data_IF_478783325000
#
_entry.id   IF_478783325000
#
_cell.length_a   1.000
_cell.length_b   1.000
_cell.length_c   1.000
_cell.angle_alpha   90.00
_cell.angle_beta   90.00
_cell.angle_gamma   90.00
#
_symmetry.space_group_name_H-M   'P 1'
#
loop_
_entity.id
_entity.type
_entity.pdbx_description
1 polymer ?
#
# COMPACT_ATOMS: atom_id res chain seq x y z
N UNK A 1 -9.71 3.41 7.35
CA UNK A 1 -8.98 3.35 8.49
C UNK A 1 -10.27 3.40 9.62
N UNK A 2 -10.51 2.58 10.36
CA UNK A 2 -11.68 2.72 11.39
C UNK A 2 -11.48 4.07 12.66
N UNK A 3 -9.59 4.08 12.46
CA UNK A 3 -9.23 5.56 13.04
C UNK A 3 -9.64 6.53 12.78
N UNK A 4 -9.59 6.67 11.34
CA UNK A 4 -9.69 8.06 10.56
C UNK A 4 -11.47 8.45 10.95
N UNK A 5 -12.24 7.26 10.55
CA UNK A 5 -13.93 7.16 10.70
C UNK A 5 -14.06 7.90 12.22
N UNK A 6 -13.10 7.07 13.40
CA UNK A 6 -13.53 7.35 14.95
C UNK A 6 -12.89 9.00 14.53
N UNK A 7 -12.17 9.11 14.46
CA UNK A 7 -10.94 10.73 14.71
C UNK A 7 -12.38 12.07 14.33
N UNK A 8 -13.03 11.70 12.76
CA UNK A 8 -14.18 12.44 11.89
C UNK A 8 -15.16 12.57 12.85
N UNK A 9 -15.98 11.11 13.35
CA UNK A 9 -16.91 11.23 14.18
C UNK A 9 -16.88 11.81 15.64
N UNK A 10 -15.48 12.29 15.96
CA UNK A 10 -15.41 13.07 17.35
C UNK A 10 -15.35 14.11 16.37
N UNK A 11 -14.29 14.97 16.16
CA UNK A 11 -14.19 16.23 15.49
C UNK A 11 -15.93 16.92 15.03
N UNK A 12 -16.79 15.72 14.10
CA UNK A 12 -18.16 16.47 14.30
C UNK A 12 -19.15 16.57 15.22
N UNK A 13 -18.49 16.14 16.45
CA UNK A 13 -19.46 16.33 17.19
C UNK A 13 -18.98 17.30 18.34
N UNK A 14 -17.53 17.57 17.85
CA UNK A 14 -17.07 18.37 19.00
C UNK A 14 -16.81 19.91 18.43
N UNK A 15 -17.13 20.25 16.51
CA UNK A 15 -17.47 21.23 15.76
C UNK A 15 -18.41 22.18 16.65
N UNK A 16 -18.78 23.28 16.73
CA UNK A 16 -19.44 24.19 16.59
C UNK A 16 -20.06 25.02 15.05
N UNK A 17 -19.33 25.11 14.22
CA UNK A 17 -18.71 25.59 13.29
C UNK A 17 -20.10 24.98 12.05
N UNK A 18 -21.26 24.91 12.07
CA UNK A 18 -21.87 24.30 10.43
C UNK A 18 -21.55 24.10 9.32
N UNK A 19 -20.38 25.55 8.86
CA UNK A 19 -19.87 25.15 7.57
C UNK A 19 -18.28 23.95 8.16
N UNK A 20 -18.04 23.77 8.94
CA UNK A 20 -17.02 22.81 9.43
C UNK A 20 -17.87 21.47 9.22
N UNK A 21 -18.41 22.17 10.02
CA UNK A 21 -19.45 20.33 10.20
C UNK A 21 -19.90 19.98 9.16
N UNK A 22 -20.32 20.94 8.14
CA UNK A 22 -20.60 19.95 6.96
C UNK A 22 -19.47 19.45 5.96
N UNK A 23 -18.36 20.13 6.15
CA UNK A 23 -16.99 19.65 5.48
C UNK A 23 -16.14 18.32 6.05
N UNK A 24 -16.82 18.37 7.49
CA UNK A 24 -16.50 16.91 8.32
C UNK A 24 -17.10 15.60 7.66
N UNK A 25 -18.68 16.05 7.29
CA UNK A 25 -19.34 15.18 7.54
C UNK A 25 -19.42 14.78 5.88
N UNK A 26 -19.09 15.37 4.93
CA UNK A 26 -18.76 15.14 3.41
C UNK A 26 -17.29 13.87 3.66
N UNK A 27 -16.04 14.60 4.55
CA UNK A 27 -15.04 14.05 4.39
C UNK A 27 -15.52 12.17 5.28
N UNK A 28 -16.22 12.39 6.03
CA UNK A 28 -17.28 11.25 7.12
C UNK A 28 -17.39 9.99 5.97
N UNK A 29 -18.25 10.75 4.76
CA UNK A 29 -18.65 9.85 3.94
C UNK A 29 -18.06 9.39 3.08
N UNK A 30 -17.25 9.85 2.73
CA UNK A 30 -15.90 9.93 1.44
C UNK A 30 -14.87 8.41 2.33
N UNK A 31 -14.67 8.79 3.61
CA UNK A 31 -13.64 7.68 3.94
C UNK A 31 -15.01 6.44 4.78
N UNK A 32 -16.38 6.30 4.66
CA UNK A 32 -16.94 5.22 4.78
C UNK A 32 -16.94 4.15 3.65
N UNK A 33 -17.00 5.20 2.82
CA UNK A 33 -17.21 4.24 1.13
C UNK A 33 -15.82 3.94 0.86
N UNK A 34 -14.80 4.89 1.11
CA UNK A 34 -13.60 3.80 0.77
C UNK A 34 -13.37 2.81 1.65
N UNK A 35 -13.60 2.87 2.92
CA UNK A 35 -13.87 1.67 3.63
C UNK A 35 -14.47 0.77 3.40
N UNK A 36 -15.89 0.79 3.03
CA UNK A 36 -16.75 -0.35 2.66
C UNK A 36 -15.87 -0.96 1.19
N UNK A 37 -15.05 -0.04 0.21
CA UNK A 37 -14.51 -0.18 -1.18
C UNK A 37 -13.34 -1.40 -0.81
N UNK A 38 -12.79 -1.38 0.62
CA UNK A 38 -11.36 -2.26 0.91
C UNK A 38 -11.96 -2.84 1.24
N UNK A 39 -13.25 -3.36 1.87
CA UNK A 39 -13.85 -4.49 2.72
C UNK A 39 -14.12 -6.09 1.64
N UNK A 40 -14.33 -4.93 0.24
CA UNK A 40 -15.08 -6.15 -0.55
C UNK A 40 -14.16 -6.54 -1.31
N UNK A 41 -12.85 -5.53 -0.98
CA UNK A 41 -11.64 -6.57 -1.97
C UNK A 41 -11.14 -7.42 -0.73
N UNK A 42 -10.65 -7.10 0.20
CA UNK A 42 -10.48 -7.41 1.65
C UNK A 42 -10.92 -8.85 1.46
N UNK A 43 -12.75 -8.92 1.18
CA UNK A 43 -13.40 -10.31 1.49
C UNK A 43 -12.96 -11.02 0.40
N UNK A 44 -12.45 -10.45 -1.11
CA UNK A 44 -12.33 -11.46 -1.97
C UNK A 44 -11.10 -12.02 -1.66
N UNK A 45 -9.66 -11.21 -1.26
CA UNK A 45 -8.46 -11.50 -1.23
C UNK A 45 -8.60 -12.50 -0.07
N UNK A 46 -9.28 -12.43 0.68
CA UNK A 46 -9.34 -13.92 1.86
C UNK A 46 -9.61 -14.84 1.40
N UNK A 47 -10.67 -15.03 0.59
CA UNK A 47 -11.35 -16.28 -0.31
C UNK A 47 -10.01 -16.34 -1.43
N UNK A 48 -8.69 -16.15 -1.69
CA UNK A 48 -8.06 -16.34 -2.52
C UNK A 48 -7.63 -17.56 -3.32
N UNK A 49 -7.65 -17.79 -4.29
CA UNK A 49 -7.37 -19.51 -5.02
C UNK A 49 -6.08 -20.07 -4.69
N UNK A 50 -4.85 -18.69 -4.36
CA UNK A 50 -3.79 -19.13 -4.16
C UNK A 50 -3.35 -18.38 -2.65
N UNK A 51 -2.44 -19.21 -2.13
CA UNK A 51 -1.46 -18.65 -0.50
C UNK A 51 -0.67 -17.48 -0.93
N UNK A 52 -0.74 -16.20 -0.21
CA UNK A 52 -0.18 -15.07 -0.47
C UNK A 52 0.63 -14.17 0.90
N UNK A 53 1.18 -13.56 0.71
CA UNK A 53 1.44 -12.44 1.65
C UNK A 53 0.72 -10.97 1.50
N UNK A 54 -0.21 -10.99 2.16
CA UNK A 54 -0.67 -9.43 1.99
C UNK A 54 -0.34 -8.06 2.75
N UNK A 55 0.04 -7.08 2.42
CA UNK A 55 0.11 -5.94 3.01
C UNK A 55 -1.11 -4.79 2.65
N UNK A 56 -1.09 -3.98 3.17
CA UNK A 56 -2.41 -3.26 2.67
C UNK A 56 -2.12 -1.64 3.24
N UNK A 57 -2.83 -0.75 2.14
CA UNK A 57 -2.56 0.47 2.70
C UNK A 57 -1.43 0.83 2.65
N UNK A 58 0.05 0.55 1.88
CA UNK A 58 1.29 1.12 2.68
C UNK A 58 2.05 1.67 1.38
N UNK A 59 2.66 2.76 2.27
CA UNK A 59 3.65 4.08 1.08
C UNK A 59 4.38 3.35 1.18
N UNK A 60 5.03 3.09 -0.04
CA UNK A 60 6.43 2.43 -0.56
C UNK A 60 7.53 3.72 -0.84
N UNK A 61 8.80 3.82 -0.45
CA UNK A 61 9.56 4.78 -1.19
C UNK A 61 11.13 4.55 -1.95
N UNK A 62 11.45 4.69 -2.55
CA UNK A 62 13.38 4.71 -2.76
C UNK A 62 13.72 5.81 -3.74
N UNK A 63 14.66 6.14 -3.12
CA UNK A 63 15.03 7.94 -3.97
C UNK A 63 14.51 8.51 -3.73
N UNK A 64 13.96 9.46 -4.66
CA UNK A 64 13.10 10.37 -5.10
C UNK A 64 11.79 9.96 -5.02
N UNK A 65 11.32 8.60 -5.39
CA UNK A 65 10.20 8.13 -5.83
C UNK A 65 9.08 7.30 -4.76
N UNK A 66 7.95 7.63 -4.96
CA UNK A 66 7.14 7.05 -3.81
C UNK A 66 5.60 6.79 -4.47
N UNK A 67 5.27 5.81 -3.91
CA UNK A 67 4.18 5.37 -4.63
C UNK A 67 3.01 4.53 -3.11
N UNK A 68 1.74 5.08 -3.44
CA UNK A 68 0.89 4.74 -2.53
C UNK A 68 0.04 3.30 -2.78
N UNK A 69 -0.14 2.03 -2.29
CA UNK A 69 -0.46 0.51 -2.80
C UNK A 69 -1.70 0.56 -1.75
N UNK A 70 -3.22 0.17 -2.22
CA UNK A 70 -3.89 0.09 -1.71
C UNK A 70 -3.99 -1.41 -1.06
N UNK A 71 -3.86 -2.43 -2.10
CA UNK A 71 -3.30 -4.11 -1.55
C UNK A 71 -2.43 -4.33 -2.16
N UNK A 72 -1.24 -4.79 -1.65
CA UNK A 72 -0.50 -5.75 -2.27
C UNK A 72 -0.53 -7.14 -1.98
N UNK A 73 -0.55 -8.02 -3.27
CA UNK A 73 -0.45 -9.62 -3.07
C UNK A 73 1.70 -9.80 -3.52
N UNK A 74 1.58 -10.67 -2.32
CA UNK A 74 2.72 -11.15 -2.56
C UNK A 74 2.69 -12.60 -2.74
N UNK A 75 3.33 -13.58 -3.73
CA UNK A 75 3.48 -14.64 -3.99
C UNK A 75 4.46 -15.32 -4.25
N UNK A 76 5.03 -16.28 -4.44
CA UNK A 76 6.36 -17.06 -5.03
C UNK A 76 6.33 -17.38 -6.52
N UNK A 77 5.39 -16.58 -7.14
CA UNK A 77 5.09 -16.29 -8.67
C UNK A 77 5.16 -14.75 -9.06
N UNK A 78 4.33 -14.27 -8.10
CA UNK A 78 4.31 -12.81 -8.85
C UNK A 78 4.04 -12.11 -7.46
N UNK A 79 4.47 -10.26 -7.92
CA UNK A 79 3.89 -9.32 -7.16
C UNK A 79 2.42 -8.75 -7.64
N UNK A 80 1.06 -8.90 -7.03
CA UNK A 80 0.15 -8.34 -7.44
C UNK A 80 -0.49 -6.65 -6.76
N UNK A 81 -0.55 -5.70 -7.42
CA UNK A 81 -0.65 -4.69 -6.87
C UNK A 81 -2.17 -4.35 -7.05
N UNK A 82 -2.95 -3.85 -6.33
CA UNK A 82 -4.38 -3.99 -6.36
C UNK A 82 -4.78 -2.53 -5.86
N UNK A 83 -5.10 -1.85 -7.01
CA UNK A 83 -6.04 -0.37 -6.76
C UNK A 83 -7.64 -0.39 -6.55
N UNK A 84 -7.87 -0.07 -5.56
CA UNK A 84 -9.64 0.40 -5.17
C UNK A 84 -9.86 1.54 -6.02
N UNK A 85 -11.16 1.30 -6.65
CA UNK A 85 -11.88 2.24 -7.08
C UNK A 85 -13.32 2.22 -6.49
N UNK A 86 -14.15 3.01 -5.63
CA UNK A 86 -15.79 2.81 -5.03
C UNK A 86 -16.85 3.75 -6.07
N UNK A 87 -15.89 4.52 -6.67
CA UNK A 87 -16.89 5.38 -7.74
C UNK A 87 -18.23 4.55 -8.41
N UNK A 88 -19.06 5.78 -7.95
CA UNK A 88 -20.43 5.76 -8.63
C UNK A 88 -20.44 6.35 -9.92
N UNK A 89 -21.61 5.50 -10.53
CA UNK A 89 -21.85 5.79 -12.33
C UNK A 89 -21.27 4.91 -12.86
N UNK A 90 -21.69 5.39 -14.35
CA UNK A 90 -20.92 4.73 -15.63
C UNK A 90 -19.54 5.02 -15.78
N UNK A 91 -18.71 4.70 -15.68
CA UNK A 91 -17.04 4.20 -16.08
C UNK A 91 -17.05 4.23 -17.36
N UNK A 92 -16.17 5.17 -18.64
CA UNK A 92 -16.11 4.68 -19.36
C UNK A 92 -14.72 5.19 -19.84
N UNK A 93 -14.16 4.26 -20.42
CA UNK A 93 -12.56 4.44 -20.81
C UNK A 93 -12.64 4.17 -22.39
N UNK A 94 -11.93 5.58 -22.80
CA UNK A 94 -11.58 5.77 -24.18
C UNK A 94 -10.81 5.00 -25.03
N UNK A 95 -10.73 5.12 -26.74
CA UNK A 95 -9.89 4.84 -27.09
C UNK A 95 -8.10 5.20 -26.87
N UNK A 96 -7.93 6.12 -26.18
CA UNK A 96 -6.49 6.52 -25.44
C UNK A 96 -6.38 6.34 -24.09
N UNK A 97 -7.35 5.65 -23.39
CA UNK A 97 -7.16 5.55 -21.85
C UNK A 97 -7.54 6.12 -20.66
N UNK A 98 -8.15 7.43 -21.61
CA UNK A 98 -9.04 8.41 -20.30
C UNK A 98 -9.91 8.06 -19.90
N UNK A 99 -9.88 7.97 -18.77
CA UNK A 99 -11.14 7.43 -17.42
C UNK A 99 -12.29 8.59 -17.25
N UNK A 100 -13.27 8.42 -17.84
CA UNK A 100 -14.15 9.70 -17.50
C UNK A 100 -15.76 8.58 -16.47
N UNK A 101 -16.62 9.57 -15.53
CA UNK A 101 -17.79 8.80 -15.16
C UNK A 101 -19.08 9.81 -15.44
N UNK A 102 -20.19 9.43 -15.91
CA UNK A 102 -21.21 9.60 -16.22
C UNK A 102 -21.80 9.79 -14.90
N UNK A 103 -22.22 10.98 -14.13
CA UNK A 103 -23.36 10.51 -13.01
C UNK A 103 -24.59 11.89 -13.04
N UNK A 104 -25.16 11.15 -12.56
CA UNK A 104 -26.92 11.85 -12.56
C UNK A 104 -26.57 13.44 -11.51
N UNK A 105 -26.74 14.40 -11.75
CA UNK A 105 -26.70 15.46 -10.38
C UNK A 105 -27.93 16.21 -11.42
N UNK A 106 -28.87 15.96 -10.00
CA UNK A 106 -30.22 16.61 -10.23
C UNK A 106 -31.06 16.13 -11.11
N UNK A 107 -31.27 16.63 -12.58
CA UNK A 107 -32.21 16.10 -13.14
C UNK A 107 -30.87 16.22 -14.67
N UNK A 108 -29.73 16.16 -14.54
CA UNK A 108 -28.69 17.04 -15.86
C UNK A 108 -27.79 15.62 -15.26
N UNK A 109 -27.23 14.93 -16.75
CA UNK A 109 -26.32 13.61 -16.78
C UNK A 109 -24.49 14.61 -17.27
N UNK A 110 -23.77 14.67 -16.11
CA UNK A 110 -22.74 15.51 -16.13
C UNK A 110 -21.34 14.27 -16.47
N UNK A 111 -20.72 14.63 -17.27
CA UNK A 111 -19.34 13.80 -17.57
C UNK A 111 -18.30 14.45 -16.92
N UNK A 112 -17.55 13.42 -15.90
CA UNK A 112 -16.54 14.25 -15.06
C UNK A 112 -15.26 13.05 -15.69
N UNK A 113 -13.92 13.95 -15.93
CA UNK A 113 -13.02 13.56 -15.69
C UNK A 113 -12.21 12.17 -14.62
N UNK A 114 -12.02 11.38 -14.66
CA UNK A 114 -11.06 10.70 -13.59
C UNK A 114 -9.49 10.67 -13.92
N UNK A 115 -8.81 11.23 -13.10
CA UNK A 115 -7.26 10.78 -13.28
C UNK A 115 -7.10 9.16 -13.29
N UNK A 116 -6.30 8.72 -14.46
CA UNK A 116 -6.14 7.34 -14.25
C UNK A 116 -5.63 6.81 -13.52
N UNK A 117 -6.43 5.79 -13.08
CA UNK A 117 -6.13 4.47 -11.81
C UNK A 117 -4.87 3.46 -12.22
N UNK A 118 -5.02 3.17 -13.26
CA UNK A 118 -4.29 2.52 -14.17
C UNK A 118 -2.96 3.08 -14.34
N UNK A 119 -2.18 4.68 -14.56
CA UNK A 119 -1.16 4.85 -14.49
C UNK A 119 -0.98 5.50 -13.32
N UNK A 120 -1.83 5.40 -11.65
CA UNK A 120 -1.43 5.49 -10.47
C UNK A 120 -0.59 4.03 -10.76
N UNK A 121 -1.07 3.15 -10.59
CA UNK A 121 -0.96 1.80 -10.25
C UNK A 121 1.07 1.35 -11.50
N UNK A 122 1.06 2.10 -12.15
CA UNK A 122 2.11 2.04 -13.20
C UNK A 122 3.37 2.53 -12.30
N UNK A 123 3.22 3.85 -11.39
CA UNK A 123 4.17 4.45 -10.77
C UNK A 123 4.02 3.92 -9.20
N UNK A 124 2.94 2.26 -8.87
CA UNK A 124 3.16 1.84 -7.99
C UNK A 124 4.30 0.51 -7.90
N UNK A 125 4.22 0.10 -9.92
CA UNK A 125 4.85 -0.98 -10.38
C UNK A 125 6.57 -0.62 -10.53
N UNK A 126 6.85 0.86 -10.85
CA UNK A 126 7.76 1.05 -11.05
C UNK A 126 8.59 1.27 -9.57
N UNK A 127 7.99 1.93 -8.58
CA UNK A 127 8.57 1.61 -7.08
C UNK A 127 8.97 0.16 -6.85
N UNK A 128 7.82 -0.59 -6.84
CA UNK A 128 8.22 -1.91 -6.60
C UNK A 128 9.12 -2.81 -7.03
N UNK A 129 9.06 -2.20 -8.55
CA UNK A 129 10.50 -2.97 -9.18
C UNK A 129 11.67 -2.56 -9.10
N UNK A 130 11.79 -1.11 -8.69
CA UNK A 130 13.09 -0.74 -7.82
C UNK A 130 13.67 -1.22 -6.85
N UNK A 131 12.57 -1.29 -6.00
CA UNK A 131 13.13 -2.26 -4.51
C UNK A 131 13.04 -3.52 -4.87
N UNK A 132 12.58 -4.36 -5.49
CA UNK A 132 13.19 -5.63 -6.03
C UNK A 132 14.48 -5.74 -6.69
N UNK A 133 14.33 -5.18 -7.11
CA UNK A 133 16.10 -4.76 -7.93
C UNK A 133 16.73 -4.61 -6.80
N UNK A 134 17.05 -4.19 -5.78
CA UNK A 134 17.85 -3.91 -4.80
C UNK A 134 18.23 -5.15 -3.98
N UNK A 135 16.80 -5.96 -4.12
CA UNK A 135 16.97 -7.05 -3.36
C UNK A 135 17.28 -8.58 -3.95
N UNK A 136 17.64 -7.94 -5.28
CA UNK A 136 18.07 -9.43 -6.58
C UNK A 136 17.04 -9.95 -6.25
N UNK A 137 15.50 -9.59 -6.45
CA UNK A 137 14.20 -10.23 -7.27
C UNK A 137 13.57 -9.91 -7.80
N UNK A 138 14.45 -8.96 -9.07
CA UNK A 138 13.83 -8.32 -10.61
C UNK A 138 13.14 -9.31 -11.58
N UNK A 139 13.44 -10.64 -11.64
CA UNK A 139 12.63 -11.67 -11.79
C UNK A 139 11.23 -11.73 -11.30
N UNK A 140 10.94 -11.43 -10.54
CA UNK A 140 9.88 -11.28 -9.78
C UNK A 140 8.80 -10.84 -10.78
N UNK A 141 7.66 -11.02 -11.27
CA UNK A 141 6.61 -10.32 -11.93
C UNK A 141 6.09 -9.47 -11.20
N UNK A 142 5.65 -8.26 -11.53
CA UNK A 142 4.98 -7.13 -11.03
C UNK A 142 3.73 -6.92 -11.74
N UNK A 143 2.86 -7.08 -11.36
CA UNK A 143 1.35 -6.96 -12.15
C UNK A 143 0.72 -5.87 -11.33
N UNK A 144 -0.31 -5.20 -12.05
CA UNK A 144 -1.07 -4.39 -11.26
C UNK A 144 -2.42 -4.75 -11.54
N UNK A 145 -3.10 -4.04 -11.11
CA UNK A 145 -4.94 -4.39 -11.05
C UNK A 145 -5.91 -2.98 -10.51
N UNK A 146 -6.95 -2.16 -11.44
CA UNK A 146 -7.70 -1.58 -10.73
C UNK A 146 -8.95 -2.19 -10.22
N UNK A 147 -9.69 -2.28 -9.18
CA UNK A 147 -10.57 -2.81 -8.99
C UNK A 147 -11.91 -1.64 -8.71
N UNK A 148 -13.00 -1.99 -9.58
CA UNK A 148 -14.01 -1.30 -9.31
C UNK A 148 -15.07 -2.11 -7.86
N UNK A 149 -15.31 -1.42 -7.02
CA UNK A 149 -15.81 -2.03 -5.59
C UNK A 149 -17.36 -1.68 -5.67
N UNK A 150 -17.87 -0.51 -6.50
CA UNK A 150 -19.26 0.16 -6.40
C UNK A 150 -19.99 -1.01 -7.01
N UNK A 151 -20.84 -1.67 -6.56
CA UNK A 151 -21.95 -2.36 -7.39
C UNK A 151 -22.57 -1.68 -8.61
N UNK A 152 -23.02 -0.68 -8.15
CA UNK A 152 -23.89 0.22 -9.01
C UNK A 152 -23.02 0.92 -9.99
N UNK A 153 -21.46 1.03 -10.34
CA UNK A 153 -20.48 1.34 -11.18
C UNK A 153 -20.69 0.00 -12.35
N UNK A 154 -20.82 0.91 -13.46
CA UNK A 154 -20.76 0.16 -14.90
C UNK A 154 -19.36 0.24 -15.61
N UNK A 155 -18.89 -0.11 -16.05
CA UNK A 155 -17.63 -0.10 -16.84
C UNK A 155 -17.66 -0.27 -18.83
N UNK A 156 -17.56 0.85 -19.04
CA UNK A 156 -17.93 0.52 -20.75
C UNK A 156 -16.77 1.11 -20.82
N UNK A 157 -15.84 -0.24 -21.82
CA UNK A 157 -14.53 -0.60 -22.39
C UNK A 157 -14.97 0.32 -24.13
N UNK A 158 -15.52 1.00 -24.80
CA UNK A 158 -15.85 1.26 -25.73
C UNK A 158 -14.10 1.93 -26.63
N UNK A 159 -13.83 0.72 -27.49
CA UNK A 159 -12.24 1.00 -28.32
C UNK A 159 -11.18 0.81 -27.27
N UNK A 160 -11.06 0.94 -25.89
CA UNK A 160 -10.55 0.62 -25.04
C UNK A 160 -9.25 -0.03 -25.43
N UNK A 161 -8.00 0.34 -24.92
CA UNK A 161 -7.16 -0.13 -25.82
C UNK A 161 -6.80 -1.94 -24.67
N UNK A 162 -6.34 -2.77 -25.38
CA UNK A 162 -6.39 -4.32 -24.32
C UNK A 162 -5.67 -4.31 -22.99
N UNK A 163 -4.74 -3.32 -23.55
CA UNK A 163 -3.22 -3.30 -22.43
C UNK A 163 -4.24 -2.80 -20.78
N UNK A 164 -5.02 -1.81 -21.08
CA UNK A 164 -5.80 -0.58 -19.87
C UNK A 164 -6.96 -2.02 -19.91
N UNK A 165 -7.66 -2.45 -20.82
CA UNK A 165 -9.00 -3.45 -20.75
C UNK A 165 -8.92 -4.15 -19.44
N UNK A 166 -7.26 -5.50 -19.74
CA UNK A 166 -7.17 -6.54 -18.84
C UNK A 166 -7.10 -6.05 -17.48
N UNK A 167 -6.47 -4.49 -17.08
CA UNK A 167 -5.87 -4.25 -16.15
C UNK A 167 -7.05 -3.39 -15.18
N UNK A 168 -8.60 -3.78 -15.82
CA UNK A 168 -9.73 -2.93 -14.68
C UNK A 168 -10.71 -3.64 -15.26
N UNK A 169 -11.18 -4.21 -13.93
CA UNK A 169 -11.90 -4.99 -13.61
C UNK A 169 -13.31 -4.60 -12.08
N UNK A 170 -14.34 -5.53 -12.38
CA UNK A 170 -15.02 -5.55 -10.94
C UNK A 170 -14.55 -6.26 -10.03
N UNK A 171 -14.96 -5.70 -8.50
CA UNK A 171 -15.02 -6.67 -7.73
C UNK A 171 -14.35 -8.14 -7.57
N UNK A 172 -16.07 -8.34 -8.00
CA UNK A 172 -16.54 -9.53 -7.96
C UNK A 172 -15.45 -10.80 -9.17
N UNK A 173 -15.16 -10.33 -9.84
CA UNK A 173 -13.98 -10.95 -10.60
C UNK A 173 -12.65 -10.69 -10.17
N UNK A 174 -12.23 -10.55 -8.74
CA UNK A 174 -10.58 -10.41 -8.73
C UNK A 174 -10.24 -11.38 -8.57
N UNK A 175 -10.92 -12.68 -8.13
CA UNK A 175 -10.51 -14.10 -7.62
C UNK A 175 -10.53 -14.86 -9.02
N UNK A 176 -11.59 -14.78 -10.36
CA UNK A 176 -11.31 -15.27 -11.82
C UNK A 176 -9.70 -14.48 -12.16
N UNK A 177 -9.83 -13.54 -12.21
CA UNK A 177 -8.27 -13.15 -12.50
C UNK A 177 -6.81 -13.12 -11.61
N UNK A 178 -7.11 -13.34 -10.39
CA UNK A 178 -6.27 -14.14 -9.72
C UNK A 178 -5.74 -15.42 -10.49
N UNK A 179 -6.72 -15.90 -10.34
CA UNK A 179 -6.62 -17.45 -11.42
C UNK A 179 -5.86 -17.61 -12.53
N UNK A 180 -6.62 -16.78 -13.25
CA UNK A 180 -6.00 -16.31 -14.80
C UNK A 180 -4.80 -15.92 -15.06
N UNK A 181 -4.32 -15.04 -14.15
CA UNK A 181 -2.47 -14.64 -13.95
C UNK A 181 -1.57 -16.09 -13.28
N UNK A 182 -1.96 -16.73 -12.43
CA UNK A 182 -1.48 -18.20 -11.82
C UNK A 182 -1.06 -18.73 -13.09
N UNK A 183 -1.57 -19.34 -13.85
CA UNK A 183 -2.27 -19.89 -15.00
C UNK A 183 -0.97 -19.23 -15.92
N UNK A 184 -1.09 -17.95 -16.70
CA UNK A 184 -0.38 -17.49 -17.30
C UNK A 184 1.02 -17.08 -17.22
N UNK A 185 1.14 -17.22 -15.81
CA UNK A 185 2.45 -16.97 -14.96
C UNK A 185 3.82 -18.06 -14.89
N UNK A 186 4.82 -18.11 -15.42
CA UNK A 186 5.57 -19.54 -15.57
C UNK A 186 5.91 -19.99 -13.93
N UNK A 187 6.07 -21.03 -13.75
CA UNK A 187 6.61 -21.60 -12.36
C UNK A 187 7.05 -20.89 -11.85
N UNK A 188 7.33 -21.12 -10.61
CA UNK A 188 7.69 -20.65 -9.59
C UNK A 188 9.09 -20.09 -9.65
N UNK A 189 9.63 -19.10 -9.68
CA UNK A 189 10.89 -18.65 -9.74
C UNK A 189 11.82 -18.60 -8.30
N UNK A 190 10.91 -18.31 -7.33
CA UNK A 190 11.43 -17.93 -6.32
C UNK A 190 10.59 -19.07 -5.23
N UNK A 191 11.43 -19.98 -4.15
CA UNK A 191 10.77 -20.53 -3.26
C UNK A 191 9.94 -20.20 -2.05
N UNK A 192 8.65 -20.39 -1.78
CA UNK A 192 8.09 -19.46 -1.21
C UNK A 192 8.10 -18.69 -0.09
N UNK A 193 9.27 -18.71 0.68
CA UNK A 193 10.05 -18.32 1.62
C UNK A 193 10.19 -17.04 1.35
N UNK A 194 10.80 -16.37 0.45
CA UNK A 194 10.98 -15.35 -0.70
C UNK A 194 9.59 -14.49 -0.52
N UNK A 195 8.73 -14.68 -0.22
CA UNK A 195 7.40 -14.16 -0.27
C UNK A 195 7.11 -13.57 0.92
N UNK A 196 7.91 -14.66 2.26
CA UNK A 196 7.55 -13.97 3.31
C UNK A 196 8.49 -13.03 3.61
N UNK A 197 9.87 -13.21 3.33
CA UNK A 197 10.69 -12.22 3.74
C UNK A 197 10.58 -11.05 2.96
N UNK A 198 9.99 -11.23 1.73
CA UNK A 198 9.79 -9.84 0.66
C UNK A 198 8.48 -9.02 1.70
N UNK A 199 7.51 -10.01 1.80
CA UNK A 199 6.51 -8.59 2.88
C UNK A 199 6.85 -8.18 3.98
N UNK A 200 7.91 -8.91 5.22
CA UNK A 200 8.79 -8.15 5.67
C UNK A 200 9.60 -7.25 5.57
N UNK A 201 9.94 -7.21 4.12
CA UNK A 201 11.01 -6.04 3.95
C UNK A 201 10.12 -4.66 3.65
N UNK A 202 9.32 -5.26 2.80
CA UNK A 202 8.63 -3.80 2.13
C UNK A 202 7.17 -3.63 3.23
N UNK A 203 7.26 -4.45 4.03
CA UNK A 203 6.28 -3.62 5.81
C UNK A 203 6.99 -2.66 6.85
N UNK A 204 8.96 -3.41 6.71
CA UNK A 204 9.65 -2.10 7.38
C UNK A 204 9.88 -0.98 6.46
N UNK A 205 9.83 -0.63 5.21
CA UNK A 205 10.01 0.26 4.32
C UNK A 205 8.92 1.12 3.88
N UNK A 206 7.48 0.83 4.78
CA UNK A 206 6.31 1.54 4.98
C UNK A 206 6.15 2.91 5.72
N UNK A 207 7.02 4.12 4.67
CA UNK A 207 6.40 5.05 5.37
C UNK A 207 4.83 5.95 5.21
N UNK A 208 3.92 5.29 5.36
CA UNK A 208 2.62 5.60 5.28
C UNK A 208 2.51 6.42 6.66
N UNK A 209 2.23 7.81 6.93
CA UNK A 209 1.66 8.42 7.97
C UNK A 209 0.10 8.52 7.99
N UNK A 210 -0.41 8.53 9.27
CA UNK A 210 -1.41 9.11 9.29
C UNK A 210 -1.72 10.57 9.47
N UNK A 211 -3.44 10.40 8.86
CA UNK A 211 -3.93 11.96 8.73
C UNK A 211 -4.17 12.53 9.74
N UNK A 212 -4.28 13.72 10.11
CA UNK A 212 -4.18 14.51 11.39
C UNK A 212 -5.74 15.38 10.98
N UNK A 213 -7.13 14.56 10.88
CA UNK A 213 -8.19 15.61 10.98
C UNK A 213 -8.05 16.77 11.65
N UNK A 214 -7.30 17.06 12.51
CA UNK A 214 -7.32 18.11 13.87
C UNK A 214 -7.29 19.26 13.21
N UNK A 215 -6.22 19.00 12.50
CA UNK A 215 -5.03 20.32 11.96
C UNK A 215 -5.87 20.55 10.28
N UNK A 216 -6.41 19.61 9.88
CA UNK A 216 -6.85 19.41 8.41
C UNK A 216 -8.47 20.25 8.10
N UNK A 217 -9.06 20.54 9.19
CA UNK A 217 -9.82 21.47 9.47
C UNK A 217 -10.10 22.75 10.20
N UNK A 218 -8.87 22.77 11.11
CA UNK A 218 -8.55 24.02 11.31
C UNK A 218 -7.90 25.10 10.91
N UNK A 219 -7.55 24.77 9.79
CA UNK A 219 -6.84 26.23 8.74
C UNK A 219 -7.89 26.22 7.80
N UNK A 220 -7.93 27.53 7.44
CA UNK A 220 -8.82 28.08 6.68
C UNK A 220 -8.14 27.87 4.90
N UNK A 221 -7.11 27.26 5.10
CA UNK A 221 -6.26 27.40 3.73
C UNK A 221 -7.02 25.69 2.79
N UNK A 222 -7.77 26.63 2.33
CA UNK A 222 -8.00 26.06 0.58
C UNK A 222 -7.33 25.49 0.07
N UNK A 223 -6.59 24.15 0.25
CA UNK A 223 -5.06 23.59 -0.80
C UNK A 223 -6.29 22.72 -1.49
N UNK A 224 -6.46 23.01 -2.95
CA UNK A 224 -7.09 22.08 -3.65
C UNK A 224 -6.12 20.79 -3.94
N UNK A 225 -5.33 20.77 -3.19
CA UNK A 225 -4.85 19.15 -3.32
C UNK A 225 -5.93 18.24 -2.04
N UNK A 226 -6.34 17.09 -3.43
CA UNK A 226 -7.21 16.07 -2.49
C UNK A 226 -6.18 14.94 -2.10
N UNK A 227 -5.30 14.81 -1.08
CA UNK A 227 -4.44 13.80 -0.92
C UNK A 227 -5.31 12.75 -0.97
N UNK A 228 -4.76 11.58 -2.13
CA UNK A 228 -4.79 10.23 -2.32
C UNK A 228 -5.19 9.53 -0.82
N UNK A 229 -6.50 9.43 0.28
CA UNK A 229 -6.18 9.11 1.81
C UNK A 229 -6.81 7.75 1.52
N UNK A 230 -5.59 6.99 2.53
CA UNK A 230 -5.44 5.89 2.71
C UNK A 230 -5.47 4.81 4.03
N UNK A 231 -6.52 4.10 4.52
CA UNK A 231 -6.75 3.86 5.53
C UNK A 231 -5.61 2.59 6.01
N UNK A 232 -5.16 2.25 7.33
CA UNK A 232 -3.81 1.40 7.93
C UNK A 232 -5.50 0.60 8.83
N UNK A 233 -4.52 -0.95 8.68
CA UNK A 233 -5.09 -1.96 9.44
C UNK A 233 -4.35 -3.20 9.23
N UNK A 234 -4.55 -4.02 10.74
CA UNK A 234 -3.94 -4.88 10.90
C UNK A 234 -4.22 -6.91 10.01
N UNK A 235 -2.83 -6.86 10.58
CA UNK A 235 -2.55 -8.53 9.68
C UNK A 235 -2.82 -9.86 10.57
N UNK A 236 -3.30 -11.02 9.88
CA UNK A 236 -2.43 -12.38 10.40
C UNK A 236 -1.80 -13.23 9.71
N UNK A 237 -1.22 -13.60 9.65
CA UNK A 237 0.17 -14.50 9.49
C UNK A 237 -0.18 -16.11 9.35
N UNK A 238 0.26 -16.43 7.95
CA UNK A 238 0.45 -17.71 7.75
C UNK A 238 1.90 -18.02 7.30
N UNK A 239 2.76 -19.16 7.93
CA UNK A 239 3.68 -19.62 8.54
C UNK A 239 4.80 -20.15 6.94
N UNK A 240 6.32 -19.79 6.71
CA UNK A 240 7.06 -20.86 6.88
C UNK A 240 8.39 -20.40 6.30
N UNK A 241 9.38 -21.32 6.67
CA UNK A 241 10.54 -20.85 7.29
C UNK A 241 12.23 -21.23 5.91
N UNK A 242 12.88 -19.96 6.20
CA UNK A 242 14.40 -20.44 6.39
C UNK A 242 15.28 -19.28 5.95
N UNK A 243 16.69 -19.26 6.39
CA UNK A 243 17.69 -18.03 6.51
C UNK A 243 18.33 -18.12 5.12
N UNK A 244 18.28 -16.50 5.35
CA UNK A 244 19.25 -16.28 4.49
C UNK A 244 20.02 -14.99 5.01
N UNK A 245 21.44 -14.68 5.92
CA UNK A 245 21.92 -13.51 6.52
C UNK A 245 22.26 -12.71 5.34
N UNK A 246 22.44 -13.05 4.15
CA UNK A 246 22.77 -11.75 2.72
C UNK A 246 21.71 -10.91 2.36
N UNK A 247 20.37 -11.54 2.70
CA UNK A 247 18.79 -11.04 1.96
C UNK A 247 18.96 -10.25 3.36
N UNK A 248 19.39 -10.11 4.30
CA UNK A 248 18.60 -9.63 5.65
C UNK A 248 19.70 -8.10 5.81
N UNK A 249 20.99 -8.45 5.36
CA UNK A 249 21.76 -7.42 5.17
C UNK A 249 21.37 -6.04 3.97
N UNK A 250 20.98 -7.14 3.12
CA UNK A 250 20.57 -6.37 2.04
C UNK A 250 19.26 -5.34 2.54
N UNK A 251 17.72 -5.68 2.99
CA UNK A 251 17.19 -5.44 3.79
C UNK A 251 17.57 -4.02 5.00
N UNK A 252 18.32 -4.42 5.44
CA UNK A 252 19.00 -3.42 6.47
C UNK A 252 19.44 -1.98 5.94
N UNK A 253 20.54 -2.30 4.95
CA UNK A 253 21.08 -1.47 4.05
C UNK A 253 19.87 -0.59 3.14
N UNK A 254 18.64 -1.24 2.67
CA UNK A 254 18.12 -0.18 1.88
C UNK A 254 17.02 0.41 2.70
N UNK A 255 16.32 -0.18 3.91
CA UNK A 255 16.32 0.68 5.05
C UNK A 255 16.28 1.56 5.21
N UNK A 256 17.86 1.50 5.90
CA UNK A 256 18.97 2.66 6.24
C UNK A 256 19.27 3.84 5.32
N UNK A 257 19.48 3.62 4.19
CA UNK A 257 19.82 4.64 3.03
C UNK A 257 18.31 5.22 2.56
N UNK A 258 16.62 4.74 2.56
CA UNK A 258 15.47 5.14 2.74
C UNK A 258 15.38 6.35 3.65
N UNK A 259 15.52 5.64 4.82
CA UNK A 259 15.44 6.64 5.63
C UNK A 259 15.98 7.69 6.40
N UNK A 260 17.57 7.27 5.97
CA UNK A 260 18.67 8.37 5.97
C UNK A 260 18.10 9.92 4.89
N UNK A 261 17.34 9.31 3.33
CA UNK A 261 17.02 9.92 2.52
C UNK A 261 16.08 11.19 2.99
N UNK A 262 14.88 10.31 3.21
CA UNK A 262 13.63 10.46 3.84
C UNK A 262 13.69 11.95 4.77
N UNK A 263 14.93 11.66 5.68
CA UNK A 263 15.51 12.33 6.96
C UNK A 263 16.30 13.54 6.65
N UNK A 264 16.90 13.29 5.39
CA UNK A 264 17.97 14.31 5.24
C UNK A 264 19.05 14.32 6.01
N UNK A 265 19.51 13.32 6.42
CA UNK A 265 21.10 13.12 6.90
C UNK A 265 21.62 11.99 6.87
N UNK A 266 23.05 11.94 6.89
CA UNK A 266 23.62 10.42 6.16
C UNK A 266 23.49 9.40 6.75
N UNK A 267 23.37 8.01 5.88
CA UNK A 267 22.90 6.68 6.67
C UNK A 267 23.64 6.46 7.75
N UNK A 268 24.92 6.53 7.67
CA UNK A 268 25.44 6.23 9.28
C UNK A 268 25.07 6.41 10.64
N UNK A 269 23.91 8.09 10.64
CA UNK A 269 23.27 8.22 11.22
C UNK A 269 21.83 7.42 12.05
N UNK A 270 21.67 6.84 11.15
CA UNK A 270 20.26 5.76 11.73
C UNK A 270 20.78 4.69 12.00
N UNK A 271 22.41 3.74 11.17
CA UNK A 271 22.63 2.71 12.60
C UNK A 271 23.99 2.84 11.54
N UNK A 272 25.55 2.17 11.68
CA UNK A 272 26.52 2.34 10.66
C UNK A 272 26.59 0.83 10.93
N UNK A 273 27.70 -0.06 10.10
CA UNK A 273 27.91 -1.45 8.96
C UNK A 273 28.13 -2.28 10.63
N UNK A 274 29.00 -2.31 11.72
CA UNK A 274 28.79 -2.43 13.06
C UNK A 274 27.88 -2.79 13.35
N UNK A 275 27.24 -1.74 13.85
CA UNK A 275 25.76 -2.29 14.46
C UNK A 275 24.39 -2.89 13.59
N UNK A 276 24.31 -2.86 11.96
CA UNK A 276 23.86 -3.64 10.95
C UNK A 276 24.40 -4.77 11.38
N UNK A 277 26.03 -5.28 11.19
CA UNK A 277 26.15 -6.60 11.79
C UNK A 277 25.70 -7.58 12.53
N UNK A 278 25.22 -6.70 14.07
CA UNK A 278 24.80 -7.27 15.23
C UNK A 278 23.31 -7.03 15.27
N UNK A 279 22.80 -6.40 14.62
CA UNK A 279 21.64 -6.51 14.17
C UNK A 279 21.31 -8.49 13.22
N UNK A 280 22.27 -8.42 12.82
CA UNK A 280 21.85 -9.70 11.69
C UNK A 280 22.27 -11.14 12.75
N UNK A 281 23.35 -10.37 13.72
CA UNK A 281 23.44 -11.59 14.86
C UNK A 281 22.91 -12.03 15.84
N UNK A 282 22.26 -10.82 16.34
CA UNK A 282 21.18 -11.11 17.68
C UNK A 282 19.65 -11.42 16.98
N UNK A 283 19.52 -10.64 15.92
CA UNK A 283 18.38 -11.09 15.49
C UNK A 283 17.01 -10.26 16.40
N UNK A 284 16.95 -9.13 16.90
CA UNK A 284 16.25 -8.32 17.88
C UNK A 284 14.41 -8.62 17.77
N UNK A 285 14.01 -9.25 18.61
CA UNK A 285 12.42 -9.60 18.22
C UNK A 285 11.28 -8.94 19.18
N UNK A 286 11.89 -8.06 19.99
CA UNK A 286 11.42 -6.90 20.77
C UNK A 286 12.19 -5.66 21.51
N UNK A 287 11.73 -4.67 21.90
CA UNK A 287 12.71 -3.80 22.33
C UNK A 287 13.57 -4.19 23.29
N UNK A 288 13.29 -4.74 24.50
CA UNK A 288 14.55 -5.16 24.77
C UNK A 288 15.63 -5.55 24.37
N UNK A 289 15.16 -6.71 23.70
CA UNK A 289 16.61 -7.45 22.84
C UNK A 289 17.69 -6.34 21.73
N UNK A 290 16.54 -5.56 21.25
CA UNK A 290 16.99 -4.33 19.90
C UNK A 290 17.88 -3.34 20.84
N UNK A 291 17.24 -3.08 22.21
CA UNK A 291 18.29 -1.91 23.37
C UNK A 291 19.42 -2.47 23.52
N UNK A 292 19.07 -3.65 23.82
CA UNK A 292 20.64 -4.88 24.42
C UNK A 292 21.81 -4.39 23.33
N UNK A 293 21.39 -4.37 21.73
CA UNK A 293 22.47 -4.03 21.29
C UNK A 293 23.53 -2.44 21.18
N UNK A 294 24.81 -2.94 21.85
CA UNK A 294 25.63 -2.09 21.76
C UNK A 294 25.67 -0.92 20.72
N UNK A 295 25.12 0.22 20.87
CA UNK A 295 25.06 1.49 20.20
C UNK A 295 23.33 2.11 19.68
N UNK A 296 22.25 1.11 19.96
CA UNK A 296 21.24 1.72 20.46
C UNK A 296 20.52 1.62 21.77
N UNK A 297 19.67 2.45 21.52
CA UNK A 297 18.82 3.10 22.90
C UNK A 297 17.50 3.27 22.53
N UNK A 298 17.16 4.00 23.57
CA UNK A 298 15.45 4.31 23.92
C UNK A 298 15.42 5.03 22.32
N UNK A 299 16.30 5.89 22.48
CA UNK A 299 15.81 7.42 21.12
C UNK A 299 15.94 6.54 20.17
N UNK A 300 16.78 5.34 19.51
CA UNK A 300 16.71 4.88 18.27
C UNK A 300 15.92 3.93 18.46
N UNK A 301 15.44 3.20 19.51
CA UNK A 301 14.41 2.21 19.28
C UNK A 301 12.77 3.50 18.77
N UNK A 302 12.66 4.54 19.51
CA UNK A 302 11.29 5.11 19.01
C UNK A 302 11.64 5.48 17.55
N UNK A 303 12.82 5.83 17.27
CA UNK A 303 12.74 6.27 15.48
C UNK A 303 12.56 5.24 14.40
N UNK A 304 13.35 4.59 14.81
CA UNK A 304 13.93 3.36 13.81
C UNK A 304 13.51 1.64 14.36
N UNK A 305 13.61 1.09 15.70
CA UNK A 305 13.62 -0.48 16.37
C UNK A 305 12.66 -0.68 15.81
N UNK A 306 11.18 -0.38 15.75
CA UNK A 306 9.90 -0.94 15.63
C UNK A 306 9.83 -1.30 13.95
N UNK A 307 10.23 -0.44 12.62
CA UNK A 307 10.67 -1.19 11.83
C UNK A 307 12.24 -2.14 11.68
N UNK A 308 12.42 -1.85 12.29
CA UNK A 308 13.99 -3.09 12.17
C UNK A 308 13.88 -4.39 12.92
N UNK A 309 12.82 -4.57 13.78
CA UNK A 309 12.18 -5.54 14.35
C UNK A 309 11.44 -6.70 13.74
N UNK A 310 10.90 -5.50 12.48
CA UNK A 310 9.74 -5.82 12.03
C UNK A 310 10.47 -6.31 10.37
N UNK A 311 11.46 -5.75 9.91
CA UNK A 311 12.46 -6.33 8.96
C UNK A 311 13.01 -8.02 9.64
N UNK A 312 13.55 -7.87 10.93
CA UNK A 312 14.25 -9.03 11.10
C UNK A 312 13.54 -10.04 11.37
N UNK A 313 11.82 -10.03 12.00
CA UNK A 313 10.77 -10.67 11.73
C UNK A 313 9.76 -11.35 10.48
N UNK A 314 10.79 -10.54 9.30
CA UNK A 314 10.53 -11.38 7.98
C UNK A 314 11.43 -12.12 8.17
N UNK A 315 12.77 -12.57 8.12
CA UNK A 315 13.75 -13.49 8.21
C UNK A 315 14.09 -14.34 9.61
N UNK A 316 13.15 -14.36 10.74
CA UNK A 316 13.20 -15.36 11.56
C UNK A 316 11.79 -16.47 11.58
N UNK A 317 11.96 -17.46 11.95
CA UNK A 317 11.03 -18.71 11.69
C UNK A 317 9.94 -18.37 12.72
#
# INVERSE_FOLDING_TARGET
DLKNILDLKELLNNSADQIVKSKIDNELNLQKYVQEGFSKVYFELKNSPVPFYGLHNIRLGIGDSSANIDFLMITHQFCYIIKCKSLQGNIEIDSQGNFSRFVKKTEKWSKEGIYSPVEQNRRAEIVLKKILNEYSLERLPVVSLTVFTNPKATLNFKECPLEIKDKVIKVDLLNSKIRQLVENTAPAVYKEIRAKQLAGILKGLDTSVSIDYSNKFKSNHIVNNIPELQPKAAFSTIKYVASDEDMLVKALKVYRTSKATLNKIPPYYIFNNEEMGKIVELMPKDKHEFISIKGFGEVTFEKYGQDIINIVKGFTN
#
